data_IF_346571174085
#
_entry.id   IF_346571174085
#
_cell.length_a   1.000
_cell.length_b   1.000
_cell.length_c   1.000
_cell.angle_alpha   90.00
_cell.angle_beta   90.00
_cell.angle_gamma   90.00
#
_symmetry.space_group_name_H-M   'P 1'
#
loop_
_entity.id
_entity.type
_entity.pdbx_description
1 polymer ?
#
# COMPACT_ATOMS: atom_id res chain seq x y z
N UNK A 1 1.97 -4.64 4.64
CA UNK A 1 1.69 -4.05 3.33
C UNK A 1 1.48 -2.68 4.10
N UNK A 2 1.46 -1.48 3.08
CA UNK A 2 0.99 0.21 3.50
C UNK A 2 1.37 0.59 2.53
N UNK A 3 0.12 1.67 2.27
CA UNK A 3 0.19 2.46 0.87
C UNK A 3 0.30 3.56 1.14
N UNK A 4 1.28 4.50 0.78
CA UNK A 4 2.37 5.75 0.72
C UNK A 4 1.75 6.41 -0.23
N UNK A 5 0.99 7.55 -0.35
CA UNK A 5 0.68 9.02 -1.04
C UNK A 5 2.20 9.26 -1.46
N UNK A 6 1.37 10.20 -2.47
CA UNK A 6 2.53 11.19 -3.73
C UNK A 6 3.58 11.98 -3.06
N UNK A 7 3.14 12.56 -1.45
CA UNK A 7 3.53 13.24 -0.61
C UNK A 7 4.00 12.60 0.62
N UNK A 8 4.63 11.02 0.43
CA UNK A 8 5.80 9.78 1.19
C UNK A 8 4.97 9.62 2.42
N UNK A 9 3.55 10.16 2.84
CA UNK A 9 3.37 9.67 3.45
C UNK A 9 2.28 8.95 3.82
N UNK A 10 2.65 7.79 4.66
CA UNK A 10 1.80 6.22 4.88
C UNK A 10 0.22 6.74 5.39
N UNK A 11 -0.95 6.31 3.98
CA UNK A 11 -2.08 6.64 4.16
C UNK A 11 -2.89 5.51 4.33
N UNK A 12 -2.32 3.95 4.60
CA UNK A 12 -2.67 2.50 5.21
C UNK A 12 -1.50 1.72 5.41
N UNK A 13 -1.68 1.04 6.38
CA UNK A 13 -1.12 -0.09 7.40
C UNK A 13 -1.84 -1.24 7.15
N UNK A 14 -1.59 -2.56 6.75
CA UNK A 14 -2.02 -3.52 7.18
C UNK A 14 -0.96 -4.39 7.92
N UNK A 15 -0.94 -5.08 8.53
CA UNK A 15 -0.68 -6.58 9.20
C UNK A 15 -0.94 -7.46 8.09
N UNK A 16 0.58 -8.33 7.72
CA UNK A 16 0.51 -9.30 6.30
C UNK A 16 -0.17 -10.72 7.36
N UNK A 17 -0.92 -10.70 8.11
CA UNK A 17 -1.36 -12.40 8.09
C UNK A 17 -1.08 -13.08 7.41
N UNK A 18 -1.18 -14.15 7.26
CA UNK A 18 -0.74 -15.41 6.11
C UNK A 18 -1.84 -15.79 5.51
N UNK A 19 -3.35 -15.19 5.58
CA UNK A 19 -4.48 -15.22 4.80
C UNK A 19 -4.87 -13.82 4.23
N UNK A 20 -4.84 -13.30 4.71
CA UNK A 20 -5.16 -11.43 4.22
C UNK A 20 -3.76 -10.88 2.89
N UNK A 21 -4.53 -11.08 2.06
CA UNK A 21 -3.42 -10.36 0.76
C UNK A 21 -4.41 -9.31 0.32
N UNK A 22 -5.67 -8.76 0.53
CA UNK A 22 -6.45 -7.23 0.31
C UNK A 22 -6.17 -6.20 0.81
N UNK A 23 -6.29 -5.40 0.26
CA UNK A 23 -6.40 -3.89 1.02
C UNK A 23 -7.70 -2.94 0.43
N UNK A 24 -8.25 -2.97 1.57
CA UNK A 24 -9.44 -2.02 1.19
C UNK A 24 -9.20 -0.61 0.76
N UNK A 25 -9.05 -0.41 -0.50
CA UNK A 25 -8.99 1.72 -0.66
C UNK A 25 -9.74 1.82 -1.13
N UNK A 26 -11.01 1.26 -0.75
CA UNK A 26 -11.97 2.19 -1.31
C UNK A 26 -12.28 4.12 -0.56
N UNK A 27 -11.60 3.91 0.50
CA UNK A 27 -11.42 5.56 1.42
C UNK A 27 -10.92 6.38 1.01
N UNK A 28 -9.98 5.65 -0.15
CA UNK A 28 -8.68 6.56 -0.87
C UNK A 28 -8.97 7.28 -2.00
N UNK A 29 -9.15 8.82 -1.91
CA UNK A 29 -9.36 9.68 -3.36
C UNK A 29 -8.46 9.34 -4.80
N UNK A 30 -8.83 9.40 -6.07
CA UNK A 30 -8.58 9.29 -7.15
C UNK A 30 -7.15 9.90 -7.09
N UNK A 31 -5.87 9.53 -7.04
CA UNK A 31 -4.12 9.94 -7.45
C UNK A 31 -3.30 8.35 -7.94
N UNK A 32 -2.25 9.14 -7.60
CA UNK A 32 -0.80 8.04 -7.40
C UNK A 32 -0.60 7.95 -6.07
N UNK A 33 -0.31 6.64 -5.72
CA UNK A 33 -0.05 6.02 -4.33
C UNK A 33 1.56 5.07 -4.79
N UNK A 34 1.64 4.60 -3.47
CA UNK A 34 2.79 3.46 -3.79
C UNK A 34 2.24 2.18 -2.75
N UNK A 35 2.73 1.00 -3.31
CA UNK A 35 2.17 -0.13 -2.34
C UNK A 35 3.98 -0.50 -1.88
N UNK A 36 3.78 -0.63 -0.59
CA UNK A 36 4.93 -0.95 -0.23
C UNK A 36 4.55 -2.60 0.76
N UNK A 37 5.32 -3.69 0.16
CA UNK A 37 5.21 -4.65 0.69
C UNK A 37 6.29 -5.07 1.60
N UNK A 38 7.04 -5.08 2.82
CA UNK A 38 7.92 -5.94 3.74
C UNK A 38 7.62 -7.40 3.58
N UNK A 39 8.71 -8.32 2.48
CA UNK A 39 8.32 -9.64 2.67
C UNK A 39 9.43 -10.13 3.92
N UNK A 40 10.62 -9.35 4.19
CA UNK A 40 11.63 -9.75 5.44
C UNK A 40 11.75 -8.64 5.67
N UNK A 41 12.39 -8.40 7.24
CA UNK A 41 13.20 -7.44 7.94
C UNK A 41 14.34 -6.37 6.92
N UNK A 42 14.60 -7.34 5.76
CA UNK A 42 15.40 -6.55 5.00
C UNK A 42 15.06 -6.14 3.48
N UNK A 43 14.25 -6.82 3.10
CA UNK A 43 13.34 -6.97 1.62
C UNK A 43 12.02 -6.04 1.75
N UNK A 44 12.07 -4.84 0.95
CA UNK A 44 10.84 -4.44 0.59
C UNK A 44 10.51 -4.41 -1.24
N UNK A 45 9.16 -4.81 -1.23
CA UNK A 45 9.04 -4.42 -2.86
C UNK A 45 8.01 -3.41 -2.22
N UNK A 46 8.33 -2.25 -3.87
CA UNK A 46 7.34 -0.95 -4.07
C UNK A 46 7.12 -1.20 -5.15
N UNK A 47 5.85 -0.91 -5.51
CA UNK A 47 5.15 -0.48 -6.47
C UNK A 47 4.22 0.69 -6.63
N UNK A 48 4.24 1.38 -7.74
CA UNK A 48 3.48 2.34 -8.04
C UNK A 48 2.35 2.21 -8.34
N UNK A 49 0.54 2.70 -8.01
CA UNK A 49 -0.15 2.26 -8.39
C UNK A 49 -1.17 3.36 -8.48
N UNK A 50 -2.14 3.35 -9.38
CA UNK A 50 -3.14 4.66 -9.71
C UNK A 50 -4.63 4.32 -9.23
N UNK A 51 -5.33 4.94 -8.44
CA UNK A 51 -6.35 5.42 -8.18
C UNK A 51 -7.23 5.83 -9.03
N UNK A 52 -7.99 5.38 -9.78
CA UNK A 52 -9.11 6.14 -10.85
C UNK A 52 -10.40 5.13 -10.73
N UNK A 53 -11.39 6.46 -10.63
CA UNK A 53 -12.96 5.56 -10.67
C UNK A 53 -13.33 6.55 -11.63
#
# INVERSE_FOLDING_TARGET
>A
MSIINISGSMVLKESILIHNTELNINHLPNGIYFLKIDVNNEKSILKKISIIR
#
